data_IF_924511682318
#
_entry.id   IF_924511682318
#
_cell.length_a   1.000
_cell.length_b   1.000
_cell.length_c   1.000
_cell.angle_alpha   90.00
_cell.angle_beta   90.00
_cell.angle_gamma   90.00
#
_symmetry.space_group_name_H-M   'P 1'
#
loop_
_entity.id
_entity.type
_entity.pdbx_description
1 polymer ?
#
# COMPACT_ATOMS: atom_id res chain seq x y z
N UNK A 1 30.52 1.05 -7.44
CA UNK A 1 29.90 1.75 -8.05
C UNK A 1 28.18 0.94 -7.98
N UNK A 2 28.29 -0.23 -8.67
CA UNK A 2 27.08 -0.67 -8.95
C UNK A 2 26.16 -1.32 -7.53
N UNK A 3 26.83 -1.78 -6.93
CA UNK A 3 26.16 -2.14 -5.57
C UNK A 3 25.50 -1.38 -5.04
N UNK A 4 25.99 0.16 -4.72
CA UNK A 4 25.22 1.29 -4.07
C UNK A 4 24.02 1.27 -4.79
N UNK A 5 24.37 1.61 -6.06
CA UNK A 5 23.11 1.44 -6.87
C UNK A 5 21.82 0.50 -6.60
N UNK A 6 22.00 -0.41 -6.71
CA UNK A 6 21.36 -1.57 -6.62
C UNK A 6 20.59 -1.56 -5.29
N UNK A 7 21.64 -0.86 -4.02
CA UNK A 7 21.11 -1.26 -2.88
C UNK A 7 20.18 0.61 -2.47
N UNK A 8 20.87 1.25 -3.02
CA UNK A 8 19.75 2.35 -3.29
C UNK A 8 18.66 2.80 -3.90
N UNK A 9 17.84 1.42 -5.00
CA UNK A 9 16.79 1.50 -5.58
C UNK A 9 15.81 0.37 -4.72
N UNK A 10 16.73 -0.59 -4.12
CA UNK A 10 16.38 -1.66 -3.20
C UNK A 10 15.77 -0.66 -1.97
N UNK A 11 15.66 0.49 -1.30
CA UNK A 11 15.49 1.07 -0.44
C UNK A 11 14.68 2.17 -0.59
N UNK A 12 14.66 2.60 -1.63
CA UNK A 12 13.65 4.08 -2.51
C UNK A 12 12.30 3.09 -2.68
N UNK A 13 12.07 1.59 -3.04
CA UNK A 13 10.95 1.18 -3.30
C UNK A 13 10.75 0.27 -2.16
N UNK A 14 11.49 0.37 -0.89
CA UNK A 14 11.10 -0.18 0.40
C UNK A 14 10.41 0.50 0.86
N UNK A 15 10.77 2.26 0.69
CA UNK A 15 10.44 3.60 1.56
C UNK A 15 8.64 4.08 0.52
N UNK A 16 8.73 3.61 -0.49
CA UNK A 16 7.43 3.71 -1.50
C UNK A 16 6.39 3.22 -1.07
N UNK A 17 6.65 1.52 -0.63
CA UNK A 17 6.24 0.52 -0.57
C UNK A 17 5.87 0.75 1.13
N UNK A 18 6.12 1.09 1.73
CA UNK A 18 6.35 1.56 3.04
C UNK A 18 5.36 2.38 3.89
N UNK A 19 5.68 3.03 2.77
CA UNK A 19 4.64 5.14 3.48
C UNK A 19 3.01 4.61 2.37
N UNK A 20 3.28 3.62 1.09
CA UNK A 20 1.60 3.21 0.57
C UNK A 20 0.65 2.56 1.48
N UNK A 21 1.50 1.64 1.87
CA UNK A 21 0.83 0.65 3.26
C UNK A 21 0.18 1.89 4.45
N UNK A 22 1.24 2.31 5.15
CA UNK A 22 0.93 3.02 6.12
C UNK A 22 -0.22 3.95 5.99
N UNK A 23 0.00 4.63 4.44
CA UNK A 23 -1.61 5.66 4.18
C UNK A 23 -2.92 4.74 4.15
N UNK A 24 -3.25 3.68 3.52
CA UNK A 24 -3.71 2.57 3.90
C UNK A 24 -4.01 1.76 4.93
N UNK A 25 -3.31 1.45 5.37
CA UNK A 25 -3.82 0.85 7.16
C UNK A 25 -4.49 1.89 8.30
N UNK A 26 -3.79 3.09 7.92
CA UNK A 26 -4.51 4.76 8.51
C UNK A 26 -5.45 5.07 8.04
N UNK A 27 -5.92 4.74 6.87
CA UNK A 27 -7.53 5.28 6.13
C UNK A 27 -8.30 4.20 6.76
N UNK A 28 -7.92 2.61 6.46
CA UNK A 28 -8.97 1.60 7.02
C UNK A 28 -9.39 1.82 8.65
N UNK A 29 -7.92 2.41 9.55
CA UNK A 29 -8.29 2.27 11.07
C UNK A 29 -9.79 3.31 11.16
N UNK A 30 -9.45 4.99 10.30
CA UNK A 30 -10.31 5.74 10.44
C UNK A 30 -11.30 4.98 10.05
N UNK A 31 -11.60 4.53 9.00
CA UNK A 31 -12.67 4.07 8.26
C UNK A 31 -13.73 3.00 9.46
N UNK A 32 -12.90 1.97 10.32
CA UNK A 32 -13.07 1.36 10.95
C UNK A 32 -13.50 1.89 12.25
N UNK A 33 -13.18 3.06 12.62
CA UNK A 33 -14.13 3.88 13.61
C UNK A 33 -14.81 4.29 13.35
N UNK A 34 -15.33 5.06 12.57
CA UNK A 34 -15.88 6.41 12.10
C UNK A 34 -16.83 5.22 11.58
N UNK A 35 -16.99 3.76 11.45
CA UNK A 35 -18.47 3.08 10.59
C UNK A 35 -18.84 2.81 12.71
N UNK A 36 -17.87 2.34 13.64
CA UNK A 36 -18.30 2.39 14.89
C UNK A 36 -19.38 3.36 15.70
N UNK A 37 -19.00 4.36 14.99
CA UNK A 37 -19.35 5.62 15.69
C UNK A 37 -21.16 5.88 15.05
N UNK A 38 -21.94 6.17 15.83
CA UNK A 38 -22.84 6.66 15.74
C UNK A 38 -23.50 8.02 14.43
N UNK A 39 -23.24 7.77 13.36
CA UNK A 39 -22.80 8.82 12.27
C UNK A 39 -24.02 9.55 12.42
N UNK A 40 -25.56 9.11 12.42
CA UNK A 40 -26.03 9.33 12.89
C UNK A 40 -26.83 10.99 13.70
N UNK A 41 -25.71 11.13 14.90
CA UNK A 41 -26.14 12.12 15.56
C UNK A 41 -25.11 13.17 15.81
N UNK A 42 -23.92 12.81 14.47
CA UNK A 42 -22.68 13.60 14.15
C UNK A 42 -23.56 14.85 13.03
N UNK A 43 -23.15 16.13 13.60
CA UNK A 43 -23.47 17.04 12.41
C UNK A 43 -23.57 16.90 10.87
N UNK A 44 -24.72 17.32 10.26
CA UNK A 44 -24.34 17.27 8.22
C UNK A 44 -23.14 17.13 7.79
N UNK A 45 -21.99 18.15 8.04
CA UNK A 45 -20.80 18.34 7.35
C UNK A 45 -19.98 16.92 7.78
N UNK A 46 -19.96 16.40 8.59
CA UNK A 46 -19.08 15.41 8.95
C UNK A 46 -19.69 14.17 8.15
N UNK A 47 -20.71 13.72 8.71
CA UNK A 47 -21.93 12.83 7.97
C UNK A 47 -21.66 13.05 6.46
N UNK A 48 -21.55 14.23 5.48
CA UNK A 48 -21.31 14.22 3.97
C UNK A 48 -19.95 13.59 3.87
N UNK A 49 -18.95 14.10 4.64
CA UNK A 49 -17.53 13.75 4.54
C UNK A 49 -17.55 12.17 5.01
N UNK A 50 -17.73 11.35 5.64
CA UNK A 50 -18.26 10.04 5.81
C UNK A 50 -18.84 9.32 5.31
N UNK A 51 -19.69 9.85 4.54
CA UNK A 51 -20.39 9.38 3.21
C UNK A 51 -19.59 9.43 2.04
N UNK A 52 -18.92 10.17 2.24
CA UNK A 52 -18.00 10.39 1.12
C UNK A 52 -16.53 9.45 1.06
N UNK A 53 -16.32 9.34 2.58
CA UNK A 53 -15.01 8.29 2.72
C UNK A 53 -15.17 6.78 2.30
N UNK A 54 -17.14 6.49 2.76
CA UNK A 54 -17.42 5.73 2.74
C UNK A 54 -17.34 4.98 1.10
N UNK A 55 -18.24 6.17 0.19
CA UNK A 55 -18.37 5.58 -0.96
C UNK A 55 -16.71 5.53 -2.00
N UNK A 56 -15.90 6.37 -1.06
CA UNK A 56 -14.95 6.49 -1.92
C UNK A 56 -13.63 5.15 -1.27
N UNK A 57 -14.06 5.06 -0.19
CA UNK A 57 -13.30 3.54 0.78
C UNK A 57 -13.97 2.51 0.11
N UNK A 58 -15.12 1.76 -0.22
CA UNK A 58 -16.03 1.08 -0.77
C UNK A 58 -15.12 0.96 -2.24
N UNK A 59 -15.33 1.67 -3.34
CA UNK A 59 -14.08 1.97 -4.30
C UNK A 59 -12.99 2.02 -3.68
N UNK A 60 -12.30 0.59 -3.60
CA UNK A 60 -10.90 0.15 -2.94
C UNK A 60 -10.21 1.43 -3.37
N UNK A 61 -9.44 2.22 -2.05
CA UNK A 61 -8.25 2.86 -2.51
C UNK A 61 -7.03 2.43 -2.78
N UNK A 62 -7.01 1.68 -3.57
CA UNK A 62 -5.84 1.02 -4.52
C UNK A 62 -5.41 2.35 -5.24
N UNK A 63 -4.62 3.08 -4.43
CA UNK A 63 -3.25 3.85 -5.05
C UNK A 63 -2.84 3.36 -5.86
N UNK A 64 -3.38 2.79 -7.12
CA UNK A 64 -2.86 1.71 -8.34
C UNK A 64 -1.66 2.33 -8.59
N UNK A 65 -0.50 2.58 -8.71
CA UNK A 65 0.52 2.76 -9.39
C UNK A 65 0.29 2.65 -10.66
N UNK A 66 0.47 3.42 -11.68
CA UNK A 66 -0.15 3.05 -13.40
C UNK A 66 -0.71 2.29 -13.40
N UNK A 67 -2.09 1.98 -12.78
CA UNK A 67 -2.90 0.64 -12.75
C UNK A 67 -2.61 -0.73 -12.46
N UNK A 68 -1.36 -1.21 -12.37
CA UNK A 68 -0.75 -2.29 -12.16
C UNK A 68 -0.79 -2.78 -10.83
N UNK A 69 -0.14 -2.25 -9.50
CA UNK A 69 0.11 -2.49 -8.60
C UNK A 69 -0.37 -1.61 -7.30
N UNK A 70 -0.51 -2.41 -6.10
CA UNK A 70 -0.71 -1.43 -4.55
C UNK A 70 0.33 -1.42 -4.00
N UNK A 71 0.91 -0.40 -3.89
CA UNK A 71 1.86 -0.08 -2.95
C UNK A 71 1.82 -0.51 -2.07
N UNK A 72 2.65 -2.20 -1.41
CA UNK A 72 2.03 -2.64 -0.40
C UNK A 72 3.41 -3.65 0.25
N UNK A 73 4.12 -4.02 1.39
CA UNK A 73 4.74 -4.34 1.65
C UNK A 73 5.35 -5.84 1.05
N UNK A 74 3.46 -6.81 0.91
CA UNK A 74 3.55 -7.84 0.66
C UNK A 74 4.09 -7.89 -0.92
N UNK A 75 3.89 -7.12 -1.93
CA UNK A 75 4.31 -6.64 -3.03
C UNK A 75 5.66 -6.93 -2.91
N UNK A 76 6.37 -6.23 -2.53
CA UNK A 76 7.58 -5.52 -2.38
C UNK A 76 8.46 -7.57 -1.89
N UNK A 77 7.84 -8.15 -0.29
CA UNK A 77 8.10 -9.12 -0.09
C UNK A 77 8.34 -10.15 -1.66
N UNK A 78 6.99 -10.19 -1.79
CA UNK A 78 7.14 -10.97 -3.15
C UNK A 78 8.10 -10.84 -4.58
N UNK A 79 8.47 -9.52 -4.78
CA UNK A 79 9.20 -8.76 -5.74
C UNK A 79 10.33 -9.31 -5.19
N UNK A 80 10.91 -9.39 -4.36
CA UNK A 80 12.59 -9.73 -3.55
C UNK A 80 12.34 -11.25 -3.62
N UNK A 81 11.48 -11.80 -2.94
CA UNK A 81 11.48 -13.42 -3.22
C UNK A 81 11.38 -13.85 -4.77
N UNK A 82 10.99 -13.02 -5.94
CA UNK A 82 11.16 -13.60 -6.85
C UNK A 82 12.33 -13.30 -7.96
N UNK A 83 12.99 -12.37 -7.37
CA UNK A 83 14.40 -11.99 -7.83
C UNK A 83 15.53 -12.50 -6.99
N UNK A 84 15.40 -13.28 -6.31
CA UNK A 84 16.22 -14.04 -5.22
C UNK A 84 16.00 -15.27 -5.89
N UNK A 85 14.76 -15.82 -6.23
CA UNK A 85 14.87 -17.05 -6.86
C UNK A 85 15.40 -17.40 -8.01
N UNK A 86 14.85 -16.46 -9.07
CA UNK A 86 15.68 -16.09 -10.38
C UNK A 86 16.93 -16.32 -10.15
N UNK A 87 17.59 -15.11 -9.57
CA UNK A 87 19.23 -15.28 -9.15
C UNK A 87 19.84 -16.67 -8.52
N UNK A 88 19.05 -17.39 -7.63
CA UNK A 88 19.32 -19.36 -7.72
C UNK A 88 19.00 -19.71 -8.53
N UNK A 89 18.19 -19.64 -9.83
CA UNK A 89 18.20 -20.28 -10.85
C UNK A 89 18.99 -20.14 -11.96
N UNK A 90 19.74 -18.95 -11.72
CA UNK A 90 20.52 -18.51 -12.54
C UNK A 90 21.90 -19.52 -12.38
N UNK A 91 22.04 -19.19 -10.93
CA UNK A 91 23.48 -19.78 -10.37
C UNK A 91 23.40 -21.33 -10.49
N UNK A 92 22.43 -22.10 -10.52
CA UNK A 92 22.33 -23.19 -10.67
C UNK A 92 22.34 -23.86 -11.78
N UNK A 93 22.12 -22.87 -13.06
CA UNK A 93 22.49 -23.48 -14.18
C UNK A 93 23.50 -23.36 -14.81
N UNK A 94 24.51 -22.61 -13.97
CA UNK A 94 25.91 -21.67 -14.53
C UNK A 94 26.79 -22.68 -14.02
#
# INVERSE_FOLDING_TARGET
MSFVFIVGNILYLFISNFLGQNITDHNNYVFNTVYRVNWYETPLQIQRMMLFLLLKGAKNFTMNVGGLFVPSLECFATLVKASVSYFTVILSTQ
#
